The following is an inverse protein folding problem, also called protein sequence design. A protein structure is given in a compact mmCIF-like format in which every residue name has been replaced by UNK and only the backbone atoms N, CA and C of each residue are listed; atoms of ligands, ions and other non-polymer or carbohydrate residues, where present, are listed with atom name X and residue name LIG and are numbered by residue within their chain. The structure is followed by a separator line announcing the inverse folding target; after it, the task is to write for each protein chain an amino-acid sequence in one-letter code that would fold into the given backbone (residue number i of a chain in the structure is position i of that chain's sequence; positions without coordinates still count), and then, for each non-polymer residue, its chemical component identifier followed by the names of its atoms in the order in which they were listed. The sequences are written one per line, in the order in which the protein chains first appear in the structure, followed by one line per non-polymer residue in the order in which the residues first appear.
data_IF_662873291331
#
_entry.id   IF_662873291331
#
_cell.length_a   1.000
_cell.length_b   1.000
_cell.length_c   1.000
_cell.angle_alpha   90.00
_cell.angle_beta   90.00
_cell.angle_gamma   90.00
#
_symmetry.space_group_name_H-M   'P 1'
#
loop_
_entity.id
_entity.type
_entity.pdbx_description
1 polymer ?
#
# COMPACT_ATOMS: atom_id res chain seq x y z
N UNK A 1 14.24 4.70 6.90
CA UNK A 1 12.74 3.88 6.64
C UNK A 1 12.09 5.38 6.21
N UNK A 2 11.15 5.29 5.47
CA UNK A 2 10.14 5.97 4.83
C UNK A 2 8.83 5.69 5.20
N UNK A 3 8.16 6.45 5.31
CA UNK A 3 6.73 6.05 5.28
C UNK A 3 5.51 6.94 4.27
N UNK A 4 4.90 6.07 3.70
CA UNK A 4 3.91 6.14 2.37
C UNK A 4 2.13 5.96 2.53
N UNK A 5 1.73 6.95 2.58
CA UNK A 5 0.04 6.60 2.35
C UNK A 5 -0.34 6.40 1.05
N UNK A 6 -0.69 5.67 0.96
CA UNK A 6 -1.97 5.34 -0.59
C UNK A 6 -3.12 5.62 0.01
N UNK A 7 -3.79 7.02 -0.83
CA UNK A 7 -4.96 6.84 -0.72
C UNK A 7 -6.27 6.50 -2.18
N UNK A 8 -7.09 5.56 -1.88
CA UNK A 8 -7.88 4.88 -2.84
C UNK A 8 -9.32 5.08 -2.89
N UNK A 9 -10.16 4.61 -3.40
CA UNK A 9 -11.64 4.20 -3.12
C UNK A 9 -12.11 3.55 -1.94
N UNK A 10 -13.11 3.56 -1.00
CA UNK A 10 -13.40 3.02 -0.10
C UNK A 10 -13.81 1.27 -0.67
N UNK A 11 -12.66 0.65 -0.04
CA UNK A 11 -13.14 -0.67 -0.32
C UNK A 11 -14.28 -1.49 0.27
N UNK A 12 -15.08 -2.28 -0.84
CA UNK A 12 -16.62 -2.88 -0.15
C UNK A 12 -16.17 -4.35 0.01
N UNK A 13 -15.14 -4.99 0.28
CA UNK A 13 -14.98 -6.19 0.77
C UNK A 13 -13.85 -6.67 1.76
N UNK A 14 -13.97 -6.68 2.63
CA UNK A 14 -13.04 -7.23 3.56
C UNK A 14 -12.14 -7.88 3.21
N UNK A 15 -11.99 -9.26 2.69
CA UNK A 15 -10.97 -10.26 1.96
C UNK A 15 -10.27 -9.39 0.88
N UNK A 16 -10.57 -8.27 0.28
CA UNK A 16 -9.56 -7.40 -0.90
C UNK A 16 -8.63 -6.99 0.40
N UNK A 17 -9.16 -6.50 1.30
CA UNK A 17 -8.00 -5.84 2.02
C UNK A 17 -6.86 -6.99 2.64
N UNK A 18 -6.58 -7.57 3.10
CA UNK A 18 -6.05 -9.02 3.65
C UNK A 18 -5.67 -9.10 2.22
N UNK A 19 -5.96 -9.31 1.27
CA UNK A 19 -4.55 -9.32 -0.19
C UNK A 19 -3.60 -8.57 -0.49
N UNK A 20 -4.09 -6.94 0.18
CA UNK A 20 -3.36 -6.01 -0.52
C UNK A 20 -2.34 -6.18 0.27
N UNK A 21 -2.58 -5.92 1.54
CA UNK A 21 -1.47 -6.00 2.80
C UNK A 21 -0.56 -6.95 2.87
N UNK A 22 -1.38 -8.16 2.04
CA UNK A 22 0.03 -9.64 2.42
C UNK A 22 0.74 -9.36 1.39
N UNK A 23 0.52 -8.98 0.31
CA UNK A 23 0.73 -8.60 -1.11
C UNK A 23 2.29 -7.15 -1.15
N UNK A 24 1.71 -6.44 -0.72
CA UNK A 24 2.39 -4.96 -0.33
C UNK A 24 3.97 -5.53 0.59
N UNK A 25 2.92 -6.22 1.39
CA UNK A 25 4.28 -6.69 2.73
C UNK A 25 5.10 -7.85 2.46
N UNK A 26 5.05 -8.10 1.16
CA UNK A 26 5.93 -9.38 0.55
C UNK A 26 6.95 -8.55 -0.49
N UNK A 27 6.83 -7.38 -0.71
CA UNK A 27 7.53 -6.01 -1.20
C UNK A 27 8.86 -5.97 -0.39
N UNK A 28 10.27 -6.52 -1.14
CA UNK A 28 11.37 -6.44 -0.35
C UNK A 28 11.71 -5.01 -0.10
N UNK A 29 11.98 -4.83 1.11
CA UNK A 29 12.38 -3.48 1.58
C UNK A 29 10.93 -3.05 3.04
N UNK A 30 10.07 -3.57 2.16
CA UNK A 30 8.85 -3.44 3.44
C UNK A 30 8.48 -3.99 4.35
N UNK A 31 8.65 -3.12 5.77
CA UNK A 31 8.84 -3.26 7.04
C UNK A 31 7.50 -3.46 7.84
N UNK A 32 7.00 -2.59 7.45
CA UNK A 32 5.20 -2.39 7.66
C UNK A 32 4.09 -1.86 6.61
N UNK A 33 2.85 -2.29 7.24
CA UNK A 33 1.48 -2.57 6.40
C UNK A 33 0.28 -2.18 6.87
N UNK A 34 -0.08 -0.92 7.13
CA UNK A 34 -1.63 -1.07 7.63
C UNK A 34 -2.48 -0.58 6.58
N UNK A 35 -3.48 -1.61 6.54
CA UNK A 35 -4.82 -1.17 5.12
C UNK A 35 -5.88 -0.56 6.15
N UNK A 36 -6.22 0.43 6.05
CA UNK A 36 -7.58 1.11 6.55
C UNK A 36 -8.68 1.14 6.08
N UNK A 37 -9.51 0.29 5.75
CA UNK A 37 -10.78 -0.15 4.72
C UNK A 37 -11.79 0.84 5.13
N UNK A 38 -11.86 1.50 6.21
CA UNK A 38 -13.06 2.25 6.64
C UNK A 38 -12.67 3.94 5.72
N UNK A 39 -11.45 4.34 5.48
CA UNK A 39 -11.23 5.35 4.69
C UNK A 39 -10.50 5.04 3.69
N UNK A 40 -10.30 4.05 2.93
CA UNK A 40 -9.77 3.75 1.78
C UNK A 40 -8.24 4.03 1.39
N UNK A 41 -7.54 4.13 2.76
CA UNK A 41 -6.20 4.24 2.89
C UNK A 41 -4.80 2.71 2.88
N UNK A 42 -3.98 2.99 2.77
CA UNK A 42 -3.10 2.10 2.78
C UNK A 42 -1.68 2.99 2.90
N UNK A 43 -1.65 2.42 4.29
CA UNK A 43 0.27 2.84 4.81
C UNK A 43 1.20 1.82 4.32
N UNK A 44 1.92 1.96 4.21
CA UNK A 44 3.51 1.32 4.29
C UNK A 44 4.77 2.04 4.63
N UNK A 45 5.50 1.24 5.35
CA UNK A 45 6.70 1.62 5.96
C UNK A 45 7.51 1.01 5.24
N UNK A 46 8.49 1.43 4.87
CA UNK A 46 9.90 0.54 3.82
C UNK A 46 10.98 1.52 3.63
N UNK A 47 12.25 0.72 3.02
CA UNK A 47 13.57 0.91 3.19
C UNK A 47 13.66 1.48 1.56
N UNK A 48 13.95 2.64 1.50
CA UNK A 48 14.05 3.52 0.09
C UNK A 48 15.69 3.51 -0.69
N UNK A 49 16.66 2.35 0.22
CA UNK A 49 17.63 1.87 -0.35
C UNK A 49 17.34 0.42 -1.08
N UNK A 50 16.10 -0.26 -0.59
CA UNK A 50 15.54 -1.27 -1.45
C UNK A 50 14.07 -1.14 -2.25
N UNK A 51 13.62 -0.40 -1.73
CA UNK A 51 11.87 -0.10 -3.13
C UNK A 51 11.88 1.30 -3.02
N UNK A 52 10.89 1.62 -3.30
CA UNK A 52 10.23 3.42 -3.34
C UNK A 52 8.98 3.09 -3.70
N UNK A 53 8.05 4.11 -3.06
CA UNK A 53 6.34 4.73 -3.21
C UNK A 53 6.30 3.92 -4.36
N UNK A 54 6.69 4.11 -5.35
CA UNK A 54 5.59 3.80 -7.10
C UNK A 54 5.81 2.44 -7.17
N UNK A 55 7.11 1.51 -6.83
CA UNK A 55 7.07 -0.15 -6.68
C UNK A 55 5.64 -0.20 -5.95
N UNK A 56 5.34 0.28 -4.77
CA UNK A 56 4.39 0.57 -3.57
C UNK A 56 3.02 0.30 -4.02
N UNK A 57 3.27 1.21 -5.01
CA UNK A 57 2.15 1.84 -5.90
C UNK A 57 1.47 0.66 -6.68
N UNK A 58 2.33 0.55 -8.40
CA UNK A 58 2.49 -0.48 -8.90
C UNK A 58 2.13 -2.04 -8.62
N UNK A 59 2.60 -2.18 -7.36
CA UNK A 59 1.80 -3.42 -6.84
C UNK A 59 0.43 -3.45 -6.10
N UNK A 60 -0.08 -2.25 -5.59
CA UNK A 60 -1.54 -2.21 -5.72
C UNK A 60 -2.18 -1.70 -6.51
N UNK A 61 -1.67 -1.31 -7.90
CA UNK A 61 -2.52 -1.35 -8.58
C UNK A 61 -2.68 -2.34 -9.78
N UNK A 62 -1.52 -3.19 -10.05
CA UNK A 62 -1.75 -4.50 -10.60
C UNK A 62 -2.78 -5.67 -9.67
N UNK A 63 -3.00 -5.37 -8.72
CA UNK A 63 -4.08 -5.74 -8.17
C UNK A 63 -5.35 -5.69 -8.58
N UNK A 64 -5.52 -4.51 -9.12
CA UNK A 64 -6.78 -3.99 -9.75
C UNK A 64 -7.30 -2.96 -8.32
N UNK A 65 -6.71 -2.55 -8.01
CA UNK A 65 -7.21 -1.22 -7.14
C UNK A 65 -6.11 -0.06 -7.13
N UNK A 66 -6.52 0.91 -8.03
CA UNK A 66 -6.60 2.36 -8.59
C UNK A 66 -5.58 3.51 -7.15
N UNK A 67 -4.51 3.60 -7.04
CA UNK A 67 -4.15 4.50 -6.60
C UNK A 67 -5.08 5.73 -6.94
N UNK A 68 -5.37 6.68 -5.76
CA UNK A 68 -5.75 8.36 -6.14
C UNK A 68 -5.10 9.12 -5.62
N UNK A 69 -3.89 9.19 -5.17
CA UNK A 69 -2.94 9.79 -4.08
C UNK A 69 -2.30 8.88 -3.63
N UNK A 70 -1.04 9.41 -3.91
CA UNK A 70 0.39 9.25 -2.53
C UNK A 70 0.60 9.73 -2.16
N UNK A 71 1.02 10.09 -0.55
CA UNK A 71 1.86 10.71 0.39
C UNK A 71 3.42 9.78 0.91
N UNK A 72 4.25 10.69 0.57
CA UNK A 72 5.58 10.37 1.16
C UNK A 72 5.96 10.96 2.36
N UNK A 73 6.42 10.79 3.42
CA UNK A 73 7.15 11.25 4.62
C UNK A 73 8.10 10.27 5.49
#
# INVERSE_FOLDING_TARGET
MQKVIFNMEPFTCPSCVKKIENTVKKVDGVSDVQVMFNSGRVRAEFDETRTDADTLENTIVKLGYPVLSKKVS
#
